data_IF_935592132905
#
_entry.id   IF_935592132905
#
_cell.length_a   1.000
_cell.length_b   1.000
_cell.length_c   1.000
_cell.angle_alpha   90.00
_cell.angle_beta   90.00
_cell.angle_gamma   90.00
#
_symmetry.space_group_name_H-M   'P 1'
#
loop_
_entity.id
_entity.type
_entity.pdbx_description
1 polymer ?
#
# COMPACT_ATOMS: atom_id res chain seq x y z
N UNK A 1 -40.91 -43.18 -13.96
CA UNK A 1 -39.85 -43.47 -12.97
C UNK A 1 -38.46 -43.56 -14.53
N UNK A 2 -37.45 -42.84 -13.59
CA UNK A 2 -37.16 -42.22 -12.47
C UNK A 2 -36.18 -40.82 -13.10
N UNK A 3 -36.29 -39.78 -12.19
CA UNK A 3 -35.64 -38.47 -12.22
C UNK A 3 -34.51 -38.64 -11.72
N UNK A 4 -33.37 -38.05 -12.13
CA UNK A 4 -31.92 -37.78 -12.32
C UNK A 4 -31.50 -36.23 -12.13
N UNK A 5 -31.48 -35.60 -11.90
CA UNK A 5 -31.50 -33.76 -11.17
C UNK A 5 -29.73 -33.56 -12.31
N UNK A 6 -29.57 -32.46 -12.99
CA UNK A 6 -28.54 -31.70 -13.45
C UNK A 6 -28.43 -30.94 -11.62
N UNK A 7 -26.97 -31.33 -10.76
CA UNK A 7 -26.68 -30.20 -10.13
C UNK A 7 -26.65 -29.10 -10.35
N UNK A 8 -26.92 -28.04 -10.61
CA UNK A 8 -27.00 -26.52 -10.72
C UNK A 8 -26.11 -26.16 -9.64
N UNK A 9 -24.52 -26.14 -9.59
CA UNK A 9 -24.18 -24.93 -8.66
C UNK A 9 -24.02 -23.42 -8.74
N UNK A 10 -24.79 -23.49 -7.28
CA UNK A 10 -25.45 -21.95 -7.23
C UNK A 10 -23.57 -21.02 -7.07
N UNK A 11 -23.86 -20.13 -7.87
CA UNK A 11 -22.92 -18.98 -7.27
C UNK A 11 -23.62 -18.55 -5.73
N UNK A 12 -22.95 -18.30 -5.15
CA UNK A 12 -22.83 -17.31 -3.91
C UNK A 12 -23.13 -16.00 -4.69
N UNK A 13 -23.90 -15.32 -5.24
CA UNK A 13 -24.08 -14.07 -5.61
C UNK A 13 -23.83 -13.20 -4.21
N UNK A 14 -23.02 -12.73 -3.37
CA UNK A 14 -22.96 -12.03 -2.45
C UNK A 14 -22.65 -10.39 -3.05
N UNK A 15 -24.05 -10.61 -2.61
CA UNK A 15 -24.61 -8.91 -3.09
C UNK A 15 -23.73 -8.26 -1.83
N UNK A 16 -22.97 -7.74 -1.47
CA UNK A 16 -22.70 -6.90 0.11
C UNK A 16 -22.37 -5.71 -0.46
N UNK A 17 -23.02 -4.54 0.44
CA UNK A 17 -23.26 -3.38 0.47
C UNK A 17 -21.67 -3.07 0.42
N UNK A 18 -21.04 -1.95 0.16
CA UNK A 18 -19.42 -1.83 0.88
C UNK A 18 -18.84 -1.87 2.01
N UNK A 19 -20.56 -0.95 2.77
CA UNK A 19 -19.37 -0.71 3.73
C UNK A 19 -19.19 -1.84 5.15
N UNK A 20 -20.15 -2.77 5.13
CA UNK A 20 -20.00 -3.77 6.31
C UNK A 20 -19.24 -4.97 5.87
N UNK A 21 -18.64 -5.14 4.78
CA UNK A 21 -17.56 -6.35 4.70
C UNK A 21 -16.25 -5.75 4.96
N UNK A 22 -15.83 -4.96 4.57
CA UNK A 22 -14.92 -4.42 5.75
C UNK A 22 -14.18 -4.21 6.75
N UNK A 23 -15.55 -4.07 7.55
CA UNK A 23 -15.29 -4.66 9.44
C UNK A 23 -15.25 -6.06 9.31
N UNK A 24 -16.04 -6.61 8.75
CA UNK A 24 -16.26 -8.15 8.52
C UNK A 24 -15.17 -8.85 8.44
N UNK A 25 -13.97 -8.10 7.91
CA UNK A 25 -12.43 -8.67 7.28
C UNK A 25 -11.64 -8.14 8.34
N UNK A 26 -12.02 -6.87 8.83
CA UNK A 26 -10.75 -6.56 9.18
C UNK A 26 -10.75 -6.87 10.63
N UNK A 27 -12.05 -7.49 11.12
CA UNK A 27 -12.01 -8.13 12.66
C UNK A 27 -11.56 -9.38 12.45
N UNK A 28 -12.16 -10.19 11.29
CA UNK A 28 -11.43 -11.77 11.50
C UNK A 28 -9.42 -11.76 10.91
N UNK A 29 -9.27 -10.27 10.36
CA UNK A 29 -8.39 -10.18 9.80
C UNK A 29 -6.46 -10.07 11.32
N UNK A 30 -7.73 -9.04 12.33
CA UNK A 30 -7.25 -8.62 13.73
C UNK A 30 -7.70 -10.47 14.28
N UNK A 31 -8.39 -11.26 14.55
CA UNK A 31 -8.35 -12.45 14.92
C UNK A 31 -7.33 -13.60 14.65
N UNK A 32 -7.20 -13.23 13.18
CA UNK A 32 -6.05 -14.32 12.63
C UNK A 32 -4.69 -13.86 13.35
N UNK A 33 -4.23 -11.94 13.43
CA UNK A 33 -3.19 -11.94 13.73
C UNK A 33 -3.17 -12.36 15.13
N UNK A 34 -3.86 -11.92 15.79
CA UNK A 34 -4.12 -12.57 17.46
C UNK A 34 -3.86 -13.67 17.75
N UNK A 35 -3.80 -14.77 16.80
CA UNK A 35 -4.15 -16.48 16.89
C UNK A 35 -2.66 -16.63 16.44
N UNK A 36 -1.88 -15.50 15.79
CA UNK A 36 -0.39 -15.69 15.55
C UNK A 36 0.73 -15.17 16.74
N UNK A 37 0.13 -14.09 17.29
CA UNK A 37 0.89 -13.69 18.66
C UNK A 37 1.86 -12.87 18.18
N UNK A 38 1.34 -11.98 16.82
CA UNK A 38 1.58 -10.54 16.66
C UNK A 38 0.91 -9.62 17.50
N UNK A 39 1.94 -9.32 18.82
CA UNK A 39 0.93 -7.86 18.80
C UNK A 39 1.90 -6.90 17.83
N UNK A 40 0.72 -6.10 17.77
CA UNK A 40 1.18 -4.68 17.40
C UNK A 40 1.74 -4.07 18.14
N UNK A 41 3.11 -3.17 17.40
CA UNK A 41 3.52 -2.32 18.27
C UNK A 41 2.77 -1.46 18.39
N UNK A 42 2.42 -1.49 19.86
CA UNK A 42 1.56 -0.15 20.88
C UNK A 42 2.62 1.31 20.40
N UNK A 43 1.41 1.87 20.16
CA UNK A 43 1.82 3.00 19.91
C UNK A 43 2.85 3.72 21.47
N UNK A 44 4.49 4.00 20.74
CA UNK A 44 5.31 5.04 21.43
C UNK A 44 4.99 6.47 21.08
N UNK A 45 4.17 7.02 22.22
CA UNK A 45 3.90 8.09 21.65
C UNK A 45 5.54 9.62 22.09
N UNK A 46 6.51 9.60 20.90
CA UNK A 46 7.73 10.49 21.38
C UNK A 46 7.76 10.99 20.06
N UNK A 47 7.67 12.18 20.12
CA UNK A 47 8.30 13.88 19.25
C UNK A 47 8.53 13.31 17.42
N UNK A 48 7.44 14.03 16.90
CA UNK A 48 8.06 14.76 15.85
C UNK A 48 6.35 15.70 15.81
N UNK A 49 5.73 16.64 16.84
CA UNK A 49 5.57 18.05 16.42
C UNK A 49 5.99 18.99 15.49
N UNK A 50 6.50 19.06 14.51
CA UNK A 50 6.33 19.82 13.43
C UNK A 50 5.69 21.02 13.49
N UNK A 51 5.72 21.99 14.38
CA UNK A 51 5.68 23.24 14.97
C UNK A 51 5.05 23.56 13.34
N UNK A 52 3.33 23.67 13.89
CA UNK A 52 2.30 24.68 12.93
C UNK A 52 2.44 26.09 13.46
N UNK A 53 3.36 26.85 12.41
CA UNK A 53 3.98 28.19 12.77
C UNK A 53 2.62 29.13 12.75
N UNK A 54 2.08 29.25 14.06
CA UNK A 54 1.56 30.45 13.72
C UNK A 54 2.20 31.74 13.45
N UNK A 55 1.60 32.28 12.39
CA UNK A 55 2.33 33.39 12.19
C UNK A 55 0.54 34.78 11.60
N UNK A 56 -0.04 34.90 12.54
CA UNK A 56 -1.10 35.82 12.16
C UNK A 56 -0.14 37.21 12.45
N UNK A 57 0.16 37.82 11.57
CA UNK A 57 -0.11 39.43 11.90
C UNK A 57 0.37 40.00 10.49
N UNK A 58 -0.70 41.14 10.15
CA UNK A 58 -1.09 41.93 9.05
C UNK A 58 -1.44 41.82 7.76
N UNK A 59 -2.23 41.95 7.47
CA UNK A 59 -2.99 42.86 6.00
C UNK A 59 -2.28 42.20 4.85
N UNK A 60 -3.35 41.64 4.13
CA UNK A 60 -3.59 41.45 2.75
C UNK A 60 -4.40 40.53 2.01
N UNK A 61 -5.36 40.59 1.74
CA UNK A 61 -6.35 39.82 1.13
C UNK A 61 -5.59 38.33 0.37
N UNK A 62 -4.89 37.70 0.65
CA UNK A 62 -4.65 36.37 0.65
C UNK A 62 -5.41 35.29 1.27
N UNK A 63 -5.82 34.34 0.38
CA UNK A 63 -6.30 33.47 0.56
C UNK A 63 -5.96 32.30 1.20
N UNK A 64 -6.27 32.38 2.62
CA UNK A 64 -5.00 30.93 3.79
C UNK A 64 -4.39 30.29 2.63
N UNK A 65 -3.76 30.24 2.84
CA UNK A 65 -2.37 28.95 2.32
C UNK A 65 -2.89 27.46 2.34
N UNK A 66 -3.57 26.84 1.28
CA UNK A 66 -4.10 25.62 1.27
C UNK A 66 -2.46 24.24 2.17
N UNK A 67 -3.76 23.89 2.94
CA UNK A 67 -2.61 22.86 3.75
C UNK A 67 -1.89 21.55 3.16
N UNK A 68 -1.19 21.19 3.85
CA UNK A 68 -0.02 20.04 2.94
C UNK A 68 -0.60 19.02 3.64
N UNK A 69 -1.43 17.86 3.20
CA UNK A 69 -1.92 16.35 3.44
C UNK A 69 -1.45 15.76 3.70
N UNK A 70 -1.35 14.78 4.70
CA UNK A 70 -0.51 13.40 4.78
C UNK A 70 -1.25 12.66 5.00
N UNK A 71 -0.89 12.05 3.31
CA UNK A 71 -1.86 10.38 2.75
C UNK A 71 -1.15 9.23 4.23
N UNK A 72 -2.49 8.54 4.67
CA UNK A 72 -2.35 7.43 5.52
C UNK A 72 -3.33 6.12 4.91
N UNK A 73 -3.07 5.42 5.41
CA UNK A 73 -3.78 4.38 4.41
C UNK A 73 -5.36 3.98 4.98
N UNK A 74 -5.66 4.97 6.05
CA UNK A 74 -6.97 4.65 6.85
C UNK A 74 -7.79 6.51 6.09
N UNK A 75 -7.07 7.07 6.12
CA UNK A 75 -7.59 8.69 5.44
C UNK A 75 -7.40 8.76 3.96
N UNK A 76 -6.88 8.54 2.88
CA UNK A 76 -6.40 9.07 1.75
C UNK A 76 -7.60 9.00 0.91
N UNK A 77 -8.36 8.37 1.41
CA UNK A 77 -9.50 8.09 0.29
C UNK A 77 -10.67 9.95 0.50
N UNK A 78 -10.70 9.65 1.68
CA UNK A 78 -11.85 10.85 2.31
C UNK A 78 -10.74 12.23 2.46
N UNK A 79 -9.52 12.35 2.35
CA UNK A 79 -8.45 13.74 2.27
C UNK A 79 -8.84 14.17 0.66
N UNK A 80 -8.74 13.25 -0.49
CA UNK A 80 -8.59 12.70 -1.62
C UNK A 80 -10.51 13.28 -2.32
N UNK A 81 -11.20 13.04 -1.75
CA UNK A 81 -12.40 13.35 -2.38
C UNK A 81 -13.00 14.68 -1.39
N UNK A 82 -12.72 14.93 -0.47
CA UNK A 82 -13.04 16.27 0.42
C UNK A 82 -13.26 17.53 -0.63
N UNK A 83 -12.38 17.64 -1.11
CA UNK A 83 -12.57 19.30 -1.80
C UNK A 83 -14.01 18.54 -3.51
N UNK A 84 -13.70 17.30 -3.60
CA UNK A 84 -14.63 16.82 -5.00
C UNK A 84 -16.08 17.16 -4.70
N UNK A 85 -16.43 18.40 -5.45
CA UNK A 85 -18.00 18.47 -5.71
C UNK A 85 -18.49 17.84 -6.08
N UNK A 86 -19.61 16.92 -5.74
CA UNK A 86 -20.65 15.61 -6.27
C UNK A 86 -21.08 16.16 -7.54
N UNK A 87 -21.67 17.50 -7.95
CA UNK A 87 -21.95 18.17 -8.87
C UNK A 87 -21.13 18.43 -9.94
N UNK A 88 -19.97 19.03 -9.85
CA UNK A 88 -18.76 19.42 -10.53
C UNK A 88 -19.06 18.58 -11.35
N UNK A 89 -18.38 18.63 -12.69
CA UNK A 89 -17.93 18.45 -13.95
C UNK A 89 -16.55 18.88 -13.94
N UNK A 90 -16.16 19.80 -13.66
CA UNK A 90 -14.52 20.42 -13.48
C UNK A 90 -13.36 19.58 -12.57
N UNK A 91 -13.04 18.71 -12.59
CA UNK A 91 -12.39 17.78 -12.14
C UNK A 91 -10.93 18.22 -10.86
N UNK A 92 -11.05 18.61 -9.88
CA UNK A 92 -10.23 18.86 -8.20
C UNK A 92 -8.96 18.19 -8.14
N UNK A 93 -7.77 19.24 -8.61
CA UNK A 93 -5.91 18.80 -9.19
C UNK A 93 -5.72 18.55 -7.73
N UNK A 94 -5.00 17.15 -7.49
CA UNK A 94 -4.25 16.61 -6.45
C UNK A 94 -2.88 16.72 -6.79
N UNK A 95 -1.86 17.30 -6.00
CA UNK A 95 0.18 17.20 -6.53
C UNK A 95 0.56 16.16 -5.06
N UNK A 96 0.74 15.18 -5.19
CA UNK A 96 1.03 14.03 -4.28
C UNK A 96 2.29 13.89 -4.35
N UNK A 97 3.30 14.29 -3.64
CA UNK A 97 4.78 14.01 -3.75
C UNK A 97 4.78 12.23 -2.50
N UNK A 98 5.17 11.50 -3.60
CA UNK A 98 5.18 9.92 -3.01
C UNK A 98 7.03 9.89 -2.47
N UNK A 99 7.23 9.48 -1.52
CA UNK A 99 8.63 9.16 -0.89
C UNK A 99 8.62 8.12 -0.46
N UNK A 100 10.05 7.65 -0.62
CA UNK A 100 10.77 6.19 0.13
C UNK A 100 11.35 6.38 1.37
N UNK A 101 11.29 7.82 1.86
CA UNK A 101 12.05 7.87 3.07
C UNK A 101 13.97 7.57 2.88
N UNK A 102 14.30 6.97 4.01
CA UNK A 102 15.62 6.62 4.21
C UNK A 102 15.77 4.85 3.61
N UNK A 103 14.72 4.12 4.18
CA UNK A 103 14.98 2.89 3.86
C UNK A 103 14.58 2.51 2.17
N UNK A 104 13.21 2.90 1.76
CA UNK A 104 12.83 2.31 0.49
C UNK A 104 13.11 2.98 -0.31
N UNK A 105 13.89 4.29 -0.29
CA UNK A 105 14.49 4.97 -1.34
C UNK A 105 15.75 5.03 -1.40
N UNK A 106 16.57 3.60 -0.74
CA UNK A 106 18.09 3.65 -1.00
C UNK A 106 18.84 4.83 -0.28
N UNK A 107 18.07 5.40 0.47
CA UNK A 107 18.73 6.73 1.17
C UNK A 107 18.97 8.15 -0.15
N UNK A 108 18.24 7.52 -1.14
CA UNK A 108 18.28 9.38 -1.82
C UNK A 108 17.00 9.81 -2.27
N UNK A 109 16.34 9.98 -1.60
CA UNK A 109 15.06 10.52 -1.41
C UNK A 109 14.79 11.92 -0.45
N UNK A 110 16.19 12.42 0.59
CA UNK A 110 16.32 13.50 1.41
C UNK A 110 16.30 14.83 0.45
N UNK A 111 16.96 14.58 -0.79
CA UNK A 111 17.64 15.34 -1.83
C UNK A 111 15.42 15.91 -2.02
N UNK A 112 15.31 15.54 -3.00
CA UNK A 112 13.59 15.80 -3.28
C UNK A 112 12.96 15.62 -2.32
N UNK A 113 12.78 15.24 -1.16
CA UNK A 113 11.93 15.62 0.05
C UNK A 113 12.25 16.78 0.55
N UNK A 114 13.60 17.33 0.39
CA UNK A 114 14.00 18.36 0.93
C UNK A 114 13.36 19.98 0.11
N UNK A 115 13.25 19.63 -1.53
CA UNK A 115 13.04 20.19 -2.56
C UNK A 115 11.68 20.73 -2.49
N UNK A 116 10.56 19.29 -2.17
CA UNK A 116 9.28 19.28 -2.23
C UNK A 116 8.64 20.49 -0.81
N UNK A 117 9.74 20.04 0.45
CA UNK A 117 9.13 21.09 1.54
C UNK A 117 9.74 22.48 1.36
N UNK A 118 10.34 22.56 0.62
CA UNK A 118 10.83 23.99 0.42
C UNK A 118 9.92 24.84 -0.56
N UNK A 119 8.87 23.78 -1.76
CA UNK A 119 8.61 24.47 -3.14
C UNK A 119 6.73 24.22 -2.41
N UNK A 120 6.67 23.57 -1.80
CA UNK A 120 5.19 23.26 -1.71
C UNK A 120 4.59 24.46 -0.62
N UNK A 121 4.68 25.20 0.58
CA UNK A 121 4.18 26.45 0.81
C UNK A 121 4.02 27.57 0.44
N UNK A 122 5.14 27.36 -1.33
CA UNK A 122 5.17 28.96 -1.81
C UNK A 122 3.73 28.13 -2.94
N UNK A 123 3.69 27.10 -3.44
CA UNK A 123 2.85 26.84 -4.43
C UNK A 123 1.24 27.01 -3.46
N UNK A 124 1.08 26.74 -2.45
CA UNK A 124 0.16 26.77 -1.31
C UNK A 124 0.08 27.86 -1.09
N UNK A 125 0.18 28.82 -1.50
CA UNK A 125 0.20 30.54 -1.23
C UNK A 125 -0.51 31.42 -2.48
N UNK A 126 -0.13 30.19 -3.47
CA UNK A 126 -0.91 30.88 -4.99
C UNK A 126 -2.57 30.34 -4.59
N UNK A 127 -3.44 31.78 -5.60
CA UNK A 127 -4.44 31.46 -5.30
C UNK A 127 -5.28 30.41 -5.97
N UNK A 128 -4.61 30.06 -6.95
CA UNK A 128 -5.45 28.89 -8.17
C UNK A 128 -4.30 27.70 -8.03
N UNK A 129 -3.67 27.41 -6.81
CA UNK A 129 -2.86 25.96 -6.48
C UNK A 129 -3.66 24.90 -6.43
N UNK A 130 -3.41 23.68 -7.30
CA UNK A 130 -3.72 22.28 -6.71
C UNK A 130 -3.66 21.96 -5.34
N UNK A 131 -4.52 20.95 -4.53
CA UNK A 131 -4.33 20.78 -3.36
C UNK A 131 -2.94 19.55 -3.31
N UNK A 132 -2.44 19.75 -2.40
CA UNK A 132 -0.77 19.46 -2.17
C UNK A 132 -1.03 18.15 -1.32
N UNK A 133 -0.51 17.07 -1.04
CA UNK A 133 -0.27 15.59 -0.33
C UNK A 133 1.16 15.61 -0.39
N UNK A 134 1.48 14.34 0.68
CA UNK A 134 2.69 13.28 0.83
C UNK A 134 2.23 12.65 1.48
N UNK A 135 2.96 11.56 0.87
CA UNK A 135 2.79 10.07 1.04
C UNK A 135 3.98 9.64 1.12
N UNK A 136 4.20 9.20 2.36
CA UNK A 136 5.25 8.33 2.72
C UNK A 136 5.29 6.64 2.72
N UNK A 137 6.07 6.42 1.92
CA UNK A 137 6.29 4.54 1.74
C UNK A 137 7.06 4.36 2.68
N UNK A 138 8.12 4.56 3.20
CA UNK A 138 8.50 3.84 4.40
C UNK A 138 7.56 3.79 5.96
N UNK A 139 6.67 5.04 6.41
CA UNK A 139 5.83 5.32 7.39
C UNK A 139 4.33 4.44 6.74
N UNK A 140 4.10 4.43 5.59
CA UNK A 140 2.88 3.92 4.93
C UNK A 140 3.01 2.81 3.55
N UNK A 141 3.68 1.54 4.12
CA UNK A 141 4.07 0.78 2.69
C UNK A 141 2.81 0.13 2.29
N UNK A 142 1.95 -0.01 3.43
CA UNK A 142 0.73 -0.70 2.59
C UNK A 142 -0.01 -0.02 1.38
N UNK A 143 0.33 1.30 1.77
CA UNK A 143 -0.67 2.46 0.81
C UNK A 143 0.10 2.28 -0.48
N UNK A 144 1.69 2.50 -0.11
CA UNK A 144 1.89 2.57 -1.22
C UNK A 144 1.87 1.33 -1.99
N UNK A 145 1.84 0.04 -1.54
CA UNK A 145 1.22 -1.37 -2.26
C UNK A 145 0.14 -0.87 -3.15
N UNK A 146 -1.22 -0.27 -2.41
CA UNK A 146 -1.81 -0.30 -3.09
C UNK A 146 -2.33 0.89 -4.31
N UNK A 147 -1.64 1.97 -4.37
CA UNK A 147 -1.18 2.57 -5.20
C UNK A 147 -0.13 2.22 -6.21
N UNK A 148 0.70 0.69 -5.96
CA UNK A 148 2.17 0.54 -6.29
C UNK A 148 2.87 1.65 -6.94
N UNK A 149 3.02 2.44 -6.04
CA UNK A 149 3.53 3.51 -6.46
C UNK A 149 5.18 3.65 -6.20
N UNK A 150 5.64 3.88 -6.77
CA UNK A 150 7.06 4.53 -6.97
C UNK A 150 8.15 5.47 -6.23
N UNK A 151 9.05 5.79 -4.92
CA UNK A 151 9.45 6.67 -5.00
C UNK A 151 11.27 7.34 -6.05
N UNK A 152 11.19 7.98 -5.81
CA UNK A 152 10.54 9.37 -5.71
C UNK A 152 10.23 9.78 -6.79
N UNK A 153 8.77 10.99 -6.60
CA UNK A 153 8.09 10.91 -7.99
C UNK A 153 6.62 11.93 -7.09
N UNK A 154 6.65 12.82 -8.52
CA UNK A 154 5.02 13.53 -8.09
C UNK A 154 3.74 13.07 -8.84
N UNK A 155 2.36 12.68 -8.23
CA UNK A 155 1.41 12.07 -8.77
C UNK A 155 0.77 13.57 -8.86
N UNK A 156 0.26 13.92 -9.97
CA UNK A 156 -1.13 14.66 -10.25
C UNK A 156 -2.69 13.81 -10.42
N UNK A 157 -3.25 13.92 -9.66
CA UNK A 157 -4.56 13.16 -9.66
C UNK A 157 -5.33 14.11 -9.83
N UNK A 158 -6.20 14.05 -10.96
CA UNK A 158 -7.87 14.45 -11.23
C UNK A 158 -8.69 14.21 -11.06
N UNK A 159 -9.22 14.52 -9.75
CA UNK A 159 -10.05 13.75 -8.96
C UNK A 159 -11.64 14.52 -9.28
N UNK A 160 -12.29 13.17 -9.64
CA UNK A 160 -13.51 13.80 -10.49
C UNK A 160 -14.54 12.55 -9.02
N UNK A 161 -16.22 13.33 -9.06
CA UNK A 161 -17.03 12.62 -8.25
C UNK A 161 -17.03 11.31 -8.77
N UNK A 162 -17.05 10.44 -7.60
CA UNK A 162 -17.42 9.04 -8.13
C UNK A 162 -18.99 8.94 -8.43
N UNK A 163 -18.98 7.96 -9.61
CA UNK A 163 -18.35 6.43 -10.37
C UNK A 163 -17.19 7.14 -11.60
N UNK A 164 -17.11 8.60 -11.78
CA UNK A 164 -15.98 8.80 -12.58
C UNK A 164 -14.42 8.46 -12.87
N UNK A 165 -14.24 8.01 -14.02
CA UNK A 165 -12.64 7.73 -13.60
C UNK A 165 -11.60 8.78 -13.14
N UNK A 166 -10.94 8.61 -12.28
CA UNK A 166 -10.10 9.50 -11.93
C UNK A 166 -8.28 9.34 -12.91
N UNK A 167 -8.05 10.56 -13.21
CA UNK A 167 -6.83 10.05 -14.17
C UNK A 167 -5.53 10.51 -13.42
N UNK A 168 -4.76 9.75 -13.60
CA UNK A 168 -3.35 9.88 -12.53
C UNK A 168 -2.43 9.95 -13.75
N UNK A 169 -1.97 11.15 -13.57
CA UNK A 169 -0.06 11.26 -14.36
C UNK A 169 0.97 11.06 -13.50
N UNK A 170 2.28 11.01 -13.71
CA UNK A 170 3.18 10.46 -12.96
C UNK A 170 4.44 11.19 -13.38
N UNK A 171 4.87 11.49 -12.44
CA UNK A 171 6.39 12.27 -12.91
C UNK A 171 7.63 12.12 -11.65
N UNK A 172 8.19 11.19 -12.53
CA UNK A 172 9.32 10.46 -11.61
C UNK A 172 10.42 12.01 -11.59
N UNK A 173 11.15 11.04 -10.18
CA UNK A 173 11.80 12.66 -9.99
C UNK A 173 13.13 12.16 -10.13
N UNK A 174 14.05 12.86 -10.37
CA UNK A 174 16.08 12.69 -10.06
C UNK A 174 16.70 12.78 -8.94
N UNK A 175 16.53 11.70 -8.48
CA UNK A 175 17.06 11.52 -6.98
C UNK A 175 17.97 12.34 -6.35
N UNK A 176 18.98 12.83 -7.45
CA UNK A 176 20.43 13.81 -7.17
C UNK A 176 20.51 14.98 -7.80
N UNK A 177 19.25 15.44 -8.64
CA UNK A 177 19.38 16.84 -9.36
C UNK A 177 17.91 17.40 -9.10
N UNK A 178 16.67 16.88 -8.25
CA UNK A 178 15.41 17.54 -7.89
C UNK A 178 15.83 18.58 -6.92
N UNK A 179 15.92 19.59 -7.04
CA UNK A 179 15.97 20.87 -6.50
C UNK A 179 14.20 21.55 -6.39
N UNK A 180 14.18 22.58 -5.51
CA UNK A 180 13.03 23.08 -5.31
C UNK A 180 12.52 23.90 -6.50
N UNK A 181 13.34 24.58 -7.40
CA UNK A 181 13.16 25.25 -8.75
C UNK A 181 12.40 24.40 -9.31
N UNK A 182 13.45 22.88 -9.47
CA UNK A 182 13.11 21.76 -10.65
C UNK A 182 11.17 21.53 -10.11
N UNK A 183 11.20 21.57 -9.11
CA UNK A 183 9.54 21.53 -8.86
C UNK A 183 8.74 22.75 -9.09
N UNK A 184 9.30 23.90 -8.80
CA UNK A 184 8.28 25.44 -9.26
C UNK A 184 8.36 24.74 -10.49
N UNK A 185 9.59 24.54 -11.10
CA UNK A 185 9.22 24.68 -13.07
C UNK A 185 8.29 23.76 -13.21
N UNK A 186 7.96 22.50 -12.85
CA UNK A 186 7.22 21.26 -12.90
C UNK A 186 5.44 21.89 -12.85
N UNK A 187 5.70 22.70 -11.87
CA UNK A 187 4.09 23.19 -11.85
C UNK A 187 3.65 24.36 -12.48
N UNK A 188 4.60 24.95 -13.19
CA UNK A 188 5.05 26.27 -14.17
C UNK A 188 4.48 25.30 -15.32
N UNK A 189 4.95 24.38 -15.86
CA UNK A 189 5.12 23.68 -16.86
C UNK A 189 4.03 22.38 -16.74
N UNK A 190 3.52 22.12 -15.38
CA UNK A 190 2.31 21.22 -15.54
C UNK A 190 1.19 21.59 -15.43
N UNK A 191 0.70 22.06 -13.96
CA UNK A 191 -0.43 22.67 -13.80
C UNK A 191 -0.49 24.32 -14.71
N UNK A 192 0.05 25.24 -14.50
CA UNK A 192 -0.13 26.61 -14.92
C UNK A 192 -0.26 26.48 -16.50
N UNK A 193 0.40 26.27 -17.50
CA UNK A 193 0.65 25.85 -18.76
C UNK A 193 -0.35 24.78 -19.05
N UNK A 194 -0.48 23.65 -18.23
CA UNK A 194 -1.21 22.45 -18.98
C UNK A 194 -0.57 21.70 -19.60
N UNK A 195 0.86 21.49 -19.85
CA UNK A 195 1.79 20.87 -20.38
C UNK A 195 2.33 19.69 -19.72
N UNK A 196 1.47 18.25 -19.83
CA UNK A 196 1.83 16.86 -19.56
C UNK A 196 2.50 16.15 -20.04
N UNK A 197 3.00 16.46 -21.51
CA UNK A 197 3.38 15.21 -22.10
C UNK A 197 4.76 14.66 -21.74
N UNK A 198 5.52 14.89 -21.33
CA UNK A 198 6.43 14.24 -20.26
C UNK A 198 5.85 13.45 -18.99
N UNK A 199 4.77 13.38 -18.66
CA UNK A 199 4.54 12.68 -17.96
C UNK A 199 3.75 11.30 -17.73
N UNK A 200 3.97 10.10 -17.33
CA UNK A 200 3.48 9.03 -17.76
C UNK A 200 2.34 8.79 -17.14
N UNK A 201 1.10 8.67 -17.99
CA UNK A 201 -0.45 8.39 -17.54
C UNK A 201 0.00 6.87 -16.76
N UNK A 202 -0.60 6.64 -15.64
CA UNK A 202 -0.99 5.48 -14.94
C UNK A 202 -2.32 4.62 -15.36
N UNK A 203 -2.36 3.91 -16.17
CA UNK A 203 -3.56 3.16 -16.82
C UNK A 203 -2.78 1.67 -16.35
N UNK A 204 -2.80 1.51 -15.14
CA UNK A 204 -2.12 -0.27 -14.33
C UNK A 204 -3.13 -1.20 -14.02
N UNK A 205 -3.07 -2.30 -13.97
CA UNK A 205 -4.10 -3.35 -13.07
C UNK A 205 -4.64 -2.71 -11.61
N UNK A 206 -3.55 -2.15 -11.06
CA UNK A 206 -3.08 -1.53 -9.95
C UNK A 206 -3.35 -0.38 -9.38
N UNK A 207 -4.37 0.22 -11.06
CA UNK A 207 -4.77 1.55 -10.41
C UNK A 207 -5.61 1.73 -9.27
N UNK A 208 -5.68 2.92 -8.29
CA UNK A 208 -5.87 3.14 -6.95
C UNK A 208 -7.31 3.13 -6.56
N UNK A 209 -7.75 3.77 -8.37
CA UNK A 209 -9.08 4.05 -8.32
C UNK A 209 -10.14 3.21 -9.61
N UNK A 210 -9.53 3.03 -10.41
CA UNK A 210 -9.86 2.53 -11.63
C UNK A 210 -9.47 1.48 -12.22
N UNK A 211 -8.37 0.81 -11.48
CA UNK A 211 -8.04 -0.98 -11.41
C UNK A 211 -8.87 -1.65 -11.38
N UNK A 212 -8.15 -3.17 -11.62
CA UNK A 212 -9.28 -4.50 -11.62
C UNK A 212 -9.22 -4.47 -10.21
N UNK A 213 -8.03 -4.17 -9.03
CA UNK A 213 -8.30 -4.51 -7.34
C UNK A 213 -9.03 -3.74 -6.95
N UNK A 214 -8.87 -2.15 -7.15
CA UNK A 214 -9.47 -1.25 -7.15
C UNK A 214 -11.27 -1.39 -7.14
N UNK A 215 -11.75 -1.78 -8.09
CA UNK A 215 -13.12 -1.95 -8.43
C UNK A 215 -13.73 -2.96 -7.58
N UNK A 216 -13.02 -4.10 -7.43
CA UNK A 216 -13.07 -5.53 -7.16
C UNK A 216 -13.33 -5.52 -4.96
N UNK A 217 -12.57 -3.92 -4.61
CA UNK A 217 -12.30 -4.21 -3.07
C UNK A 217 -10.83 -5.05 -2.79
N UNK A 218 -10.21 -5.41 -3.57
CA UNK A 218 -9.34 -6.30 -3.15
C UNK A 218 -7.75 -5.51 -3.43
N UNK A 219 -8.18 -4.28 -3.46
CA UNK A 219 -6.61 -3.29 -3.27
C UNK A 219 -5.93 -3.80 -2.01
N UNK A 220 -6.50 -3.43 -0.83
CA UNK A 220 -6.18 -3.60 -0.13
C UNK A 220 -5.37 -5.36 0.82
N UNK A 221 -6.10 -5.92 0.50
CA UNK A 221 -5.94 -7.37 0.75
C UNK A 221 -4.59 -7.82 -0.26
N UNK A 222 -4.53 -7.28 -1.02
CA UNK A 222 -3.27 -7.91 -2.14
C UNK A 222 -2.42 -6.75 -2.02
N UNK A 223 -2.46 -5.62 -1.41
CA UNK A 223 -1.46 -4.58 -0.58
C UNK A 223 -0.80 -5.27 0.63
N UNK A 224 -1.52 -5.97 0.82
CA UNK A 224 -0.71 -6.38 2.58
C UNK A 224 0.02 -7.86 2.14
N UNK A 225 -0.61 -8.87 1.25
CA UNK A 225 0.06 -9.71 0.48
C UNK A 225 1.83 -9.39 0.31
N UNK A 226 1.81 -8.03 -0.71
CA UNK A 226 2.50 -7.61 -1.65
C UNK A 226 3.76 -7.38 -0.70
N UNK A 227 3.30 -5.90 0.80
CA UNK A 227 4.06 -5.92 1.82
C UNK A 227 4.45 -6.91 2.63
N UNK A 228 3.78 -7.85 3.20
CA UNK A 228 4.58 -9.13 3.89
C UNK A 228 5.41 -10.06 2.69
N UNK A 229 5.42 -9.92 1.10
CA UNK A 229 6.59 -10.46 0.57
C UNK A 229 8.09 -9.92 0.47
N UNK A 230 7.74 -8.20 1.03
CA UNK A 230 8.47 -7.21 0.71
C UNK A 230 9.37 -7.33 1.68
N UNK A 231 8.57 -7.66 3.11
CA UNK A 231 9.48 -7.71 4.27
C UNK A 231 9.93 -8.86 4.87
N UNK A 232 9.91 -10.36 4.20
CA UNK A 232 9.72 -11.26 4.45
C UNK A 232 11.13 -11.54 3.88
N UNK A 233 12.22 -11.58 4.67
CA UNK A 233 13.54 -12.28 3.80
C UNK A 233 13.67 -13.85 2.74
N UNK A 234 13.86 -14.12 1.24
CA UNK A 234 13.61 -15.18 1.07
C UNK A 234 14.12 -16.65 1.63
N UNK A 235 15.62 -15.81 2.73
CA UNK A 235 15.82 -17.21 3.89
C UNK A 235 15.17 -17.84 4.48
N UNK A 236 13.84 -16.93 5.10
CA UNK A 236 13.20 -17.15 6.27
C UNK A 236 11.52 -17.99 5.52
N UNK A 237 11.70 -17.64 4.29
CA UNK A 237 10.83 -19.59 3.25
C UNK A 237 11.50 -20.28 3.14
N UNK A 238 12.57 -20.48 3.31
CA UNK A 238 13.41 -21.59 2.74
C UNK A 238 13.57 -22.05 4.30
N UNK A 239 13.68 -21.77 5.49
CA UNK A 239 13.47 -22.02 6.71
C UNK A 239 11.97 -22.72 6.80
N UNK A 240 11.11 -21.96 6.84
CA UNK A 240 9.74 -22.52 6.86
C UNK A 240 9.44 -23.60 6.26
N UNK A 241 10.11 -23.93 4.60
CA UNK A 241 9.70 -25.05 3.96
C UNK A 241 10.11 -26.31 4.64
N UNK A 242 11.63 -25.89 5.29
CA UNK A 242 12.35 -26.93 5.74
C UNK A 242 12.10 -27.33 6.76
N UNK A 243 11.19 -26.19 8.25
CA UNK A 243 10.73 -27.02 9.47
C UNK A 243 9.77 -27.78 9.33
N UNK A 244 8.97 -27.01 8.03
CA UNK A 244 7.52 -28.06 7.71
C UNK A 244 7.56 -29.28 6.76
N UNK A 245 8.75 -29.93 5.83
CA UNK A 245 9.37 -30.45 5.41
C UNK A 245 9.56 -31.92 6.62
N UNK A 246 10.64 -31.16 7.46
CA UNK A 246 11.43 -32.12 8.66
C UNK A 246 10.12 -32.18 9.57
N UNK A 247 9.11 -31.54 10.05
CA UNK A 247 7.73 -32.20 10.73
C UNK A 247 7.13 -33.14 9.98
N UNK A 248 7.04 -33.07 8.45
CA UNK A 248 6.18 -34.20 8.06
C UNK A 248 6.86 -35.05 7.95
N UNK A 249 8.45 -35.15 7.78
CA UNK A 249 9.25 -36.63 7.51
C UNK A 249 9.04 -37.05 8.92
N UNK A 250 9.62 -36.40 10.36
CA UNK A 250 9.61 -36.69 11.40
C UNK A 250 7.92 -37.62 12.00
N UNK A 251 7.27 -37.03 11.71
CA UNK A 251 6.03 -37.86 11.60
C UNK A 251 5.46 -39.04 10.95
N UNK A 252 6.50 -39.45 9.70
CA UNK A 252 6.34 -40.35 8.81
C UNK A 252 7.26 -41.40 9.62
N UNK A 253 8.50 -40.85 10.01
CA UNK A 253 9.53 -41.93 10.74
C UNK A 253 9.07 -42.48 11.82
N UNK A 254 7.97 -41.59 12.72
CA UNK A 254 7.56 -42.26 13.90
C UNK A 254 6.29 -43.58 13.54
N UNK A 255 6.12 -43.69 12.68
CA UNK A 255 4.82 -44.64 12.35
C UNK A 255 5.84 -45.77 12.21
N UNK A 256 7.15 -45.45 11.44
CA UNK A 256 7.89 -46.85 10.86
C UNK A 256 8.79 -47.55 11.96
N UNK A 257 9.37 -46.49 12.92
CA UNK A 257 9.87 -46.76 14.63
C UNK A 257 8.98 -47.64 15.27
N UNK A 258 7.41 -47.18 15.22
CA UNK A 258 6.68 -47.90 15.99
C UNK A 258 6.57 -49.87 15.63
N UNK A 259 7.04 -49.49 14.12
CA UNK A 259 6.57 -51.21 13.50
C UNK A 259 8.02 -51.74 13.77
N UNK A 260 9.44 -50.89 13.31
CA UNK A 260 10.97 -51.46 13.02
C UNK A 260 11.19 -52.23 14.91
N UNK A 261 10.56 -51.69 15.77
CA UNK A 261 10.84 -51.90 17.23
C UNK A 261 10.46 -53.77 17.83
N UNK A 262 9.71 -54.13 16.88
CA UNK A 262 9.39 -55.37 16.99
C UNK A 262 10.51 -56.57 16.53
N UNK A 263 11.09 -56.08 15.04
CA UNK A 263 11.49 -57.03 14.33
C UNK A 263 13.03 -57.57 14.85
N UNK A 264 13.71 -57.19 15.98
CA UNK A 264 14.94 -57.19 16.38
C UNK A 264 14.99 -58.22 17.69
N UNK A 265 14.79 -59.02 18.03
CA UNK A 265 14.34 -60.23 18.63
C UNK A 265 14.15 -61.01 17.59
N UNK A 266 15.05 -61.90 16.81
CA UNK A 266 14.87 -63.10 16.74
C UNK A 266 16.13 -63.84 16.57
N UNK A 267 16.13 -64.04 18.15
CA UNK A 267 17.88 -65.14 18.04
C UNK A 267 18.23 -65.95 17.44
N UNK A 268 19.92 -66.04 17.20
CA UNK A 268 20.12 -67.48 16.63
C UNK A 268 19.65 -68.78 16.84
N UNK A 269 19.44 -69.24 15.80
CA UNK A 269 19.57 -70.98 15.95
C UNK A 269 21.14 -71.51 16.22
N UNK A 270 21.37 -72.44 16.61
CA UNK A 270 23.05 -72.82 16.93
C UNK A 270 23.04 -73.71 16.03
N UNK A 271 24.69 -74.19 15.57
CA UNK A 271 25.25 -74.77 14.47
C UNK A 271 24.98 -76.35 14.24
N UNK A 272 25.09 -76.87 13.14
CA UNK A 272 26.25 -77.84 13.06
C UNK A 272 27.57 -77.74 12.32
N UNK A 273 28.69 -78.26 12.85
CA UNK A 273 30.03 -78.58 12.21
C UNK A 273 29.95 -79.84 12.04
N UNK A 274 30.22 -80.81 11.20
CA UNK A 274 30.58 -82.22 10.67
C UNK A 274 31.11 -82.03 9.39
#
# INVERSE_FOLDING_TARGET
MRLSTPLLLALPVLGVSAEGAYEQYYAKFQNFLGQFGATPPSATPEADKAKSSDASTATGSQAPAKPIEVLTLDNWKDLLYGPVKSTSTEPEEWWVMITGGNKTCWGRCAMPEAAWNASTPKIAALPNSPHLGYLNCEANPVLCNVWSAGAPSIWSLKMKPAPSEVEIVIKPLSRNETTAQTIMDIYEEGFVKGNKDKWVLNDSVFHPFNGFFAKNSLSVPVAYVLWFFSVVPNWAVMLCVSFMSRSMMNRRMGVDQAGAGQAARRGAPPGDAR
#
